data_IF_842054359970
#
_entry.id   IF_842054359970
#
_cell.length_a   1.000
_cell.length_b   1.000
_cell.length_c   1.000
_cell.angle_alpha   90.00
_cell.angle_beta   90.00
_cell.angle_gamma   90.00
#
_symmetry.space_group_name_H-M   'P 1'
#
loop_
_entity.id
_entity.type
_entity.pdbx_description
1 polymer ?
#
# COMPACT_ATOMS: atom_id res chain seq x y z
N UNK A 1 -9.16 11.49 -3.73
CA UNK A 1 -8.06 11.44 -2.80
C UNK A 1 -7.91 10.15 -2.68
N UNK A 2 -6.34 9.15 -3.15
CA UNK A 2 -6.60 7.73 -2.50
C UNK A 2 -5.54 7.29 -1.13
N UNK A 3 -5.74 6.57 -0.06
CA UNK A 3 -4.54 6.31 0.51
C UNK A 3 -3.61 5.52 -0.01
N UNK A 4 -2.14 5.63 0.26
CA UNK A 4 -1.58 5.16 -0.90
C UNK A 4 -0.36 4.51 0.62
N UNK A 5 -0.24 3.49 0.46
CA UNK A 5 0.85 3.06 1.48
C UNK A 5 1.77 2.16 0.45
N UNK A 6 3.10 2.51 0.71
CA UNK A 6 4.82 2.24 0.85
C UNK A 6 4.80 1.07 1.69
N UNK A 7 5.21 0.14 1.04
CA UNK A 7 5.80 -1.35 2.05
C UNK A 7 7.40 -0.87 2.02
N UNK A 8 8.11 -0.58 2.59
CA UNK A 8 9.55 -0.16 2.53
C UNK A 8 10.61 -1.37 2.53
N UNK A 9 9.78 -2.37 3.18
CA UNK A 9 10.68 -3.94 3.25
C UNK A 9 11.15 -3.87 4.91
N UNK A 10 12.10 -3.97 5.26
CA UNK A 10 12.43 -4.10 6.46
C UNK A 10 12.53 -2.38 7.23
N UNK A 11 12.73 -1.38 6.14
CA UNK A 11 12.89 -0.09 6.92
C UNK A 11 11.62 0.48 7.47
N UNK A 12 10.18 -0.61 7.20
CA UNK A 12 8.84 0.08 7.68
C UNK A 12 8.11 0.20 6.35
N UNK A 13 7.09 0.97 6.82
CA UNK A 13 6.27 1.53 5.95
C UNK A 13 6.00 3.12 5.63
N UNK A 14 5.59 3.81 4.42
CA UNK A 14 4.71 5.23 4.81
C UNK A 14 3.68 5.07 4.09
N UNK A 15 2.99 5.97 4.78
CA UNK A 15 1.47 6.26 4.80
C UNK A 15 1.42 7.79 3.81
N UNK A 16 0.91 7.83 2.48
CA UNK A 16 0.75 9.07 1.78
C UNK A 16 -0.92 8.91 1.38
N UNK A 17 -1.21 10.17 0.92
CA UNK A 17 -2.53 10.79 0.29
C UNK A 17 -2.16 10.92 -1.08
N UNK A 18 -2.61 10.54 -2.31
CA UNK A 18 -2.46 11.19 -3.14
C UNK A 18 -3.65 11.49 -4.42
N UNK A 19 -3.46 12.28 -5.37
CA UNK A 19 -4.76 12.55 -6.40
C UNK A 19 -5.05 11.20 -7.34
N UNK A 20 -4.18 10.89 -7.87
CA UNK A 20 -3.92 9.56 -8.93
C UNK A 20 -2.68 8.78 -7.94
N UNK A 21 -3.12 7.56 -8.62
CA UNK A 21 -2.64 6.14 -8.21
C UNK A 21 -1.88 5.72 -9.38
N UNK A 22 -0.64 6.00 -10.24
CA UNK A 22 0.10 5.12 -11.20
C UNK A 22 0.78 4.11 -10.65
N UNK A 23 0.55 3.14 -11.80
CA UNK A 23 1.16 1.68 -11.44
C UNK A 23 2.63 1.99 -11.18
N UNK A 24 3.62 2.75 -11.64
CA UNK A 24 4.96 2.64 -11.28
C UNK A 24 5.43 4.13 -10.57
N UNK A 25 6.10 4.42 -9.65
CA UNK A 25 6.15 5.47 -8.96
C UNK A 25 7.48 5.67 -8.31
N UNK A 26 8.67 6.43 -9.12
CA UNK A 26 9.97 7.14 -7.82
C UNK A 26 9.37 7.57 -6.69
N UNK A 27 9.87 6.63 -5.67
CA UNK A 27 10.17 7.59 -4.26
C UNK A 27 11.02 7.29 -3.46
N UNK A 28 11.68 8.39 -2.90
CA UNK A 28 12.56 8.24 -2.28
C UNK A 28 13.84 7.79 -3.13
N UNK A 29 14.12 7.80 -4.13
CA UNK A 29 15.77 7.63 -5.34
C UNK A 29 15.08 6.15 -5.70
N UNK A 30 13.93 5.59 -5.04
CA UNK A 30 13.91 4.15 -5.63
C UNK A 30 12.35 3.86 -6.05
N UNK A 31 12.46 2.74 -6.92
CA UNK A 31 11.12 2.69 -8.10
C UNK A 31 10.06 1.52 -7.28
N UNK A 32 9.00 2.39 -6.53
CA UNK A 32 7.82 1.76 -6.56
C UNK A 32 6.60 0.94 -7.39
N UNK A 33 6.25 -0.29 -7.29
CA UNK A 33 5.50 -0.77 -7.93
C UNK A 33 4.36 -0.79 -7.47
N UNK A 34 2.91 -0.68 -8.23
CA UNK A 34 1.43 -1.47 -7.60
C UNK A 34 1.33 -2.69 -7.22
N UNK A 35 1.39 -2.67 -6.49
CA UNK A 35 1.28 -4.39 -6.10
C UNK A 35 -0.45 -4.47 -5.34
N UNK A 36 -1.28 -4.01 -5.37
CA UNK A 36 -2.34 -4.24 -4.51
C UNK A 36 -3.44 -3.00 -4.75
N UNK A 37 -4.61 -3.27 -4.92
CA UNK A 37 -5.08 -1.93 -5.50
C UNK A 37 -4.99 -1.08 -6.14
N UNK A 38 -5.93 0.34 -6.70
CA UNK A 38 -6.68 0.70 -5.66
C UNK A 38 -7.70 0.05 -5.50
N UNK A 39 -8.22 -0.19 -4.18
CA UNK A 39 -9.91 -0.54 -4.33
C UNK A 39 -10.16 -0.03 -3.36
N UNK A 40 -12.12 0.31 -3.14
CA UNK A 40 -12.40 1.20 -2.27
C UNK A 40 -12.76 -0.22 -0.88
N UNK A 41 -12.36 0.09 0.29
CA UNK A 41 -12.97 -0.65 1.05
C UNK A 41 -14.36 -0.58 1.21
N UNK A 42 -14.69 -1.10 2.22
CA UNK A 42 -16.28 -1.48 2.67
C UNK A 42 -16.88 -0.32 4.15
N UNK A 43 -17.14 0.71 3.93
CA UNK A 43 -17.60 1.31 5.08
C UNK A 43 -17.71 0.85 6.58
N UNK A 44 -16.71 0.80 7.14
CA UNK A 44 -16.97 0.23 8.73
C UNK A 44 -17.69 1.27 9.55
N UNK A 45 -16.73 1.70 10.55
CA UNK A 45 -17.34 3.03 11.69
C UNK A 45 -17.28 4.01 10.97
N UNK A 46 -16.34 4.29 9.85
CA UNK A 46 -16.02 5.72 8.83
C UNK A 46 -15.99 5.36 7.37
N UNK A 47 -16.21 6.64 6.29
CA UNK A 47 -16.07 5.95 5.19
C UNK A 47 -14.29 5.85 4.61
N UNK A 48 -13.56 5.33 4.13
CA UNK A 48 -12.24 4.89 4.20
C UNK A 48 -12.07 5.43 2.40
N UNK A 49 -11.11 6.45 2.14
CA UNK A 49 -10.76 6.39 1.06
C UNK A 49 -10.28 5.05 0.43
N UNK A 50 -10.19 5.22 -1.25
CA UNK A 50 -9.31 3.78 -1.58
C UNK A 50 -8.33 3.58 -1.56
N UNK A 51 -7.79 2.44 -1.08
CA UNK A 51 -6.65 2.21 -0.78
C UNK A 51 -5.88 1.43 -1.69
N UNK A 52 -4.42 1.71 -1.97
CA UNK A 52 -3.71 1.43 -2.95
C UNK A 52 -2.43 1.45 -2.48
N UNK A 53 -1.55 0.26 -2.58
CA UNK A 53 -0.06 -0.57 -2.06
C UNK A 53 0.57 -0.66 -2.49
N UNK A 54 2.10 0.28 -2.66
CA UNK A 54 2.82 -0.18 -3.40
C UNK A 54 4.05 -0.67 -2.27
N UNK A 55 5.41 -1.31 -3.60
CA UNK A 55 6.05 -1.89 -2.77
C UNK A 55 7.44 -1.70 -3.88
N UNK A 56 8.82 -1.72 -3.64
CA UNK A 56 9.75 -1.90 -4.42
C UNK A 56 9.68 -2.43 -5.75
N UNK A 57 9.75 -2.51 -6.87
CA UNK A 57 9.43 -3.05 -7.96
C UNK A 57 10.25 -4.12 -7.63
N UNK A 58 11.75 -3.96 -7.23
CA UNK A 58 12.49 -5.33 -7.42
C UNK A 58 11.92 -6.31 -6.17
N UNK A 59 11.10 -6.37 -5.85
CA UNK A 59 10.72 -7.36 -4.51
C UNK A 59 9.64 -8.16 -5.61
N UNK A 60 9.78 -9.64 -5.18
CA UNK A 60 9.00 -10.52 -5.62
C UNK A 60 7.99 -10.64 -4.97
N UNK A 61 6.51 -11.33 -5.86
CA UNK A 61 5.44 -11.43 -5.18
C UNK A 61 5.53 -11.80 -3.49
N UNK A 62 6.46 -13.35 -3.47
CA UNK A 62 6.36 -14.16 -2.48
C UNK A 62 6.85 -12.80 -1.01
N UNK A 63 8.14 -12.22 -1.43
CA UNK A 63 8.09 -11.74 -0.36
C UNK A 63 7.48 -10.41 -0.11
N UNK A 64 6.63 -9.20 -0.98
CA UNK A 64 5.72 -9.04 -1.00
C UNK A 64 4.49 -9.24 0.03
N UNK A 65 4.00 -10.63 -0.60
CA UNK A 65 2.85 -11.06 0.35
C UNK A 65 3.76 -11.48 1.92
N UNK A 66 4.26 -11.64 2.46
CA UNK A 66 5.45 -11.95 3.50
C UNK A 66 5.04 -10.36 4.38
N UNK A 67 6.29 -9.32 3.46
CA UNK A 67 5.87 -7.70 4.26
C UNK A 67 4.57 -7.72 4.25
N UNK A 68 3.49 -7.77 3.23
CA UNK A 68 2.01 -7.74 3.82
C UNK A 68 1.55 -8.08 4.96
N UNK A 69 1.91 -9.21 5.02
CA UNK A 69 1.16 -9.84 6.70
C UNK A 69 1.64 -9.46 7.41
N UNK A 70 3.00 -9.02 7.65
CA UNK A 70 3.99 -8.57 8.66
C UNK A 70 3.19 -7.47 9.05
N UNK A 71 2.70 -6.30 8.43
CA UNK A 71 2.59 -4.32 8.16
C UNK A 71 0.69 -4.85 8.44
N UNK A 72 0.00 -6.08 7.89
CA UNK A 72 -1.25 -5.79 8.12
C UNK A 72 -1.88 -5.51 9.52
N UNK A 73 -1.11 -5.56 10.95
CA UNK A 73 -1.67 -5.52 12.21
C UNK A 73 -2.03 -4.57 12.66
N UNK A 74 0.14 -3.48 11.55
CA UNK A 74 0.01 -2.35 11.80
C UNK A 74 -0.54 -1.61 10.76
N UNK A 75 -1.10 -1.51 10.11
CA UNK A 75 -1.75 -0.46 8.86
C UNK A 75 -3.23 -1.06 8.94
N UNK A 76 -4.11 -0.36 9.68
CA UNK A 76 -5.46 -0.62 9.69
C UNK A 76 -5.84 -0.46 8.32
N UNK A 77 -5.33 0.50 7.00
CA UNK A 77 -5.80 -0.04 6.04
C UNK A 77 -6.03 -1.18 5.12
N UNK A 78 -4.46 -1.94 5.25
CA UNK A 78 -4.54 -3.35 4.64
C UNK A 78 -5.32 -4.23 5.58
N UNK A 79 -5.66 -4.21 6.40
CA UNK A 79 -6.73 -5.29 7.30
C UNK A 79 -8.43 -4.55 7.24
N UNK A 80 -8.45 -4.32 6.08
CA UNK A 80 -9.63 -3.47 5.79
C UNK A 80 -10.40 -4.30 5.06
N UNK A 81 -11.55 -4.49 5.17
CA UNK A 81 -12.25 -5.75 4.08
C UNK A 81 -12.59 -4.61 3.02
N UNK A 82 -12.56 -5.45 1.74
CA UNK A 82 -13.19 -5.02 0.40
C UNK A 82 -14.32 -5.70 -0.12
#
# INVERSE_FOLDING_TARGET
MYAVILLKGAQGYAREHWEHVPELVDYEGESYSLRAGPRQPLPTDREWEPVAVYAPDMLTEEEFQDLYQQYRPQVAELALKY
#
